data_IF_737478425842
#
_entry.id   IF_737478425842
#
_cell.length_a   1.000
_cell.length_b   1.000
_cell.length_c   1.000
_cell.angle_alpha   90.00
_cell.angle_beta   90.00
_cell.angle_gamma   90.00
#
_symmetry.space_group_name_H-M   'P 1'
#
loop_
_entity.id
_entity.type
_entity.pdbx_description
1 polymer ?
#
# COMPACT_ATOMS: atom_id res chain seq x y z
N UNK A 1 16.83 -20.34 7.44
CA UNK A 1 15.74 -18.76 7.25
C UNK A 1 16.33 -17.80 6.61
N UNK A 2 16.25 -17.28 5.83
CA UNK A 2 16.97 -15.59 5.37
C UNK A 2 15.29 -14.65 5.37
N UNK A 3 15.71 -13.55 5.73
CA UNK A 3 14.38 -12.56 6.04
C UNK A 3 15.00 -11.41 5.31
N UNK A 4 13.86 -10.93 4.50
CA UNK A 4 14.20 -9.56 3.84
C UNK A 4 12.91 -8.23 4.16
N UNK A 5 13.35 -7.16 3.88
CA UNK A 5 13.01 -6.56 4.08
C UNK A 5 12.24 -5.47 2.79
N UNK A 6 11.38 -5.74 2.67
CA UNK A 6 10.22 -4.74 1.28
C UNK A 6 10.70 -3.44 1.55
N UNK A 7 11.31 -2.43 0.98
CA UNK A 7 11.72 -0.97 0.77
C UNK A 7 11.56 -0.43 -0.29
N UNK A 8 10.97 0.46 -0.62
CA UNK A 8 10.63 1.34 -1.90
C UNK A 8 12.46 1.43 -2.33
N UNK A 9 12.51 1.59 -3.83
CA UNK A 9 13.43 2.01 -4.46
C UNK A 9 14.16 3.66 -4.40
N UNK A 10 15.15 3.93 -3.69
CA UNK A 10 16.09 5.36 -3.30
C UNK A 10 15.90 5.52 -4.37
N UNK A 11 16.37 5.22 -5.73
CA UNK A 11 17.04 5.59 -7.18
C UNK A 11 15.76 6.19 -8.08
N UNK A 12 14.83 6.00 -7.18
CA UNK A 12 13.22 6.26 -8.53
C UNK A 12 13.07 8.03 -7.49
N UNK A 13 13.49 9.12 -8.22
CA UNK A 13 13.59 10.39 -7.79
C UNK A 13 11.58 11.03 -8.03
N UNK A 14 11.40 10.54 -9.37
CA UNK A 14 9.48 11.31 -9.51
C UNK A 14 8.97 10.38 -8.97
N UNK A 15 8.82 9.69 -7.83
CA UNK A 15 7.55 8.64 -7.08
C UNK A 15 6.50 9.56 -7.09
N UNK A 16 5.45 9.08 -7.16
CA UNK A 16 4.32 9.10 -6.15
C UNK A 16 4.28 9.92 -4.61
N UNK A 17 4.62 11.00 -4.44
CA UNK A 17 4.08 11.24 -2.97
C UNK A 17 3.21 11.38 -2.47
N UNK A 18 2.67 10.84 -1.37
CA UNK A 18 0.91 11.02 -0.81
C UNK A 18 0.82 12.43 0.13
N UNK A 19 0.11 13.23 -0.61
CA UNK A 19 -0.61 14.10 0.62
C UNK A 19 -1.20 13.94 1.70
N UNK A 20 -2.15 12.92 1.30
CA UNK A 20 -3.07 12.07 2.19
C UNK A 20 -3.91 11.13 1.89
N UNK A 21 -4.64 10.49 2.62
CA UNK A 21 -6.03 9.63 2.77
C UNK A 21 -6.88 10.17 3.26
N UNK A 22 -8.09 9.58 2.19
CA UNK A 22 -9.71 10.56 2.29
C UNK A 22 -10.53 9.53 3.36
N UNK A 23 -9.87 8.18 3.70
CA UNK A 23 -10.56 7.70 4.67
C UNK A 23 -9.06 7.22 6.01
N UNK A 24 -9.63 7.41 6.77
CA UNK A 24 -8.23 6.44 7.89
C UNK A 24 -8.56 4.98 7.71
N UNK A 25 -7.70 4.33 7.83
CA UNK A 25 -7.59 2.86 8.23
C UNK A 25 -6.79 2.57 9.48
N UNK A 26 -7.80 2.20 10.15
CA UNK A 26 -7.72 1.39 11.27
C UNK A 26 -6.98 0.52 11.52
N UNK A 27 -5.16 0.48 11.48
CA UNK A 27 -4.36 -0.26 11.59
C UNK A 27 -4.17 -1.68 12.48
N UNK A 28 -4.85 -0.78 13.78
CA UNK A 28 -5.57 -1.64 15.03
C UNK A 28 -6.40 -2.71 14.77
N UNK A 29 -7.49 -2.78 14.05
CA UNK A 29 -8.55 -3.69 13.48
C UNK A 29 -7.84 -4.47 12.72
N UNK A 30 -7.19 -4.10 11.68
CA UNK A 30 -6.26 -4.75 10.68
C UNK A 30 -5.43 -5.75 11.88
N UNK A 31 -4.66 -5.46 12.65
CA UNK A 31 -3.39 -6.34 13.80
C UNK A 31 -4.18 -7.16 14.79
N UNK A 32 -5.88 -7.10 14.71
CA UNK A 32 -6.66 -7.64 15.60
C UNK A 32 -7.41 -8.62 14.94
N UNK A 33 -7.14 -8.56 13.66
CA UNK A 33 -8.25 -9.73 12.61
C UNK A 33 -9.47 -9.38 12.82
N UNK A 34 -9.35 -8.15 12.65
CA UNK A 34 -11.19 -7.02 13.16
C UNK A 34 -11.80 -7.00 11.97
N UNK A 35 -11.56 -7.04 11.01
CA UNK A 35 -11.56 -6.98 8.97
C UNK A 35 -12.91 -6.45 9.09
N UNK A 36 -13.67 -7.11 9.77
CA UNK A 36 -15.20 -6.77 9.14
C UNK A 36 -15.93 -5.53 10.34
N UNK A 37 -15.07 -4.89 10.79
CA UNK A 37 -15.44 -3.49 11.43
C UNK A 37 -14.25 -2.61 10.23
N UNK A 38 -13.82 -2.83 9.44
CA UNK A 38 -13.17 -1.76 8.52
C UNK A 38 -14.25 -1.49 8.03
N UNK A 39 -14.09 -0.12 7.23
CA UNK A 39 -14.81 0.29 6.16
C UNK A 39 -14.78 -0.83 4.78
N UNK A 40 -15.59 -0.70 3.97
CA UNK A 40 -15.55 -1.69 2.61
C UNK A 40 -15.35 -0.50 1.70
N UNK A 41 -15.77 0.75 1.73
CA UNK A 41 -15.62 1.23 0.47
C UNK A 41 -14.00 1.65 0.00
N UNK A 42 -14.06 1.89 -1.09
CA UNK A 42 -12.20 1.81 -1.58
C UNK A 42 -11.83 3.59 -0.82
N UNK A 43 -10.62 3.49 -0.22
CA UNK A 43 -10.35 5.04 0.36
C UNK A 43 -9.94 5.73 -1.10
N UNK A 44 -9.40 7.34 -0.90
CA UNK A 44 -8.78 7.53 -2.11
C UNK A 44 -7.94 7.90 -1.41
N UNK A 45 -6.95 8.29 -2.22
CA UNK A 45 -5.07 8.85 -2.18
C UNK A 45 -4.92 10.33 -2.61
N UNK A 46 -4.54 10.86 -2.12
CA UNK A 46 -4.26 12.23 -2.31
C UNK A 46 -2.61 12.11 -3.04
N UNK A 47 -2.33 12.61 -4.05
CA UNK A 47 -0.83 12.27 -4.76
C UNK A 47 -0.68 14.22 -4.47
N UNK A 48 0.71 14.77 -4.16
CA UNK A 48 1.35 15.84 -4.51
C UNK A 48 2.03 16.24 -5.72
N UNK A 49 1.26 17.22 -6.23
CA UNK A 49 1.37 17.45 -7.90
C UNK A 49 2.50 17.32 -8.15
N UNK A 50 3.31 16.77 -9.47
CA UNK A 50 4.45 16.95 -10.23
C UNK A 50 4.23 16.26 -11.74
N UNK A 51 5.08 17.37 -12.43
CA UNK A 51 5.23 17.09 -13.40
C UNK A 51 4.83 15.79 -14.79
N UNK A 52 5.32 14.82 -13.48
CA UNK A 52 5.90 13.36 -14.14
C UNK A 52 5.77 12.44 -13.40
N UNK A 53 5.12 11.21 -13.12
CA UNK A 53 4.94 10.54 -12.06
C UNK A 53 5.95 8.97 -12.46
N UNK A 54 6.98 8.39 -12.29
CA UNK A 54 7.38 7.07 -12.33
C UNK A 54 6.34 6.44 -11.01
N UNK A 55 5.34 5.48 -11.87
CA UNK A 55 4.78 4.45 -11.27
C UNK A 55 5.77 3.45 -10.33
N UNK A 56 5.67 3.21 -9.06
CA UNK A 56 5.97 2.23 -8.50
C UNK A 56 5.06 1.07 -8.13
N UNK A 57 5.89 0.19 -8.05
CA UNK A 57 5.00 -1.13 -7.59
C UNK A 57 4.85 -1.30 -5.79
N UNK A 58 5.36 -0.21 -5.15
CA UNK A 58 5.40 -0.43 -3.97
C UNK A 58 5.90 1.13 -3.06
N UNK A 59 4.96 1.68 -2.39
CA UNK A 59 5.15 3.09 -1.77
C UNK A 59 4.84 2.67 -0.26
N UNK A 60 5.68 3.03 0.68
CA UNK A 60 6.13 3.07 2.51
C UNK A 60 5.04 4.18 2.89
N UNK A 61 5.05 5.17 2.60
CA UNK A 61 4.54 6.29 3.63
C UNK A 61 3.36 6.86 2.96
N UNK A 62 2.24 7.80 3.74
CA UNK A 62 2.24 7.58 5.17
C UNK A 62 1.54 5.73 5.49
N UNK A 63 1.17 4.64 4.15
CA UNK A 63 0.72 4.06 4.43
C UNK A 63 1.27 2.82 3.43
N UNK A 64 1.44 1.85 3.59
CA UNK A 64 2.21 0.99 2.70
C UNK A 64 1.01 0.74 0.88
N UNK A 65 1.45 1.12 0.13
CA UNK A 65 1.02 0.82 -1.06
C UNK A 65 1.44 -0.14 -1.73
N UNK A 66 0.45 -0.78 -2.71
CA UNK A 66 1.36 -1.86 -3.70
C UNK A 66 0.81 -1.69 -5.00
N UNK A 67 1.47 -2.06 -5.73
CA UNK A 67 0.73 -1.82 -7.48
C UNK A 67 -0.41 -3.27 -7.30
N UNK A 68 -1.25 -3.04 -8.54
CA UNK A 68 -2.44 -4.27 -8.77
C UNK A 68 -0.84 -5.60 -9.26
N UNK A 69 0.03 -5.33 -9.98
CA UNK A 69 0.49 -6.33 -10.28
C UNK A 69 1.29 -7.61 -9.03
N UNK A 70 2.03 -5.94 -8.19
CA UNK A 70 2.74 -6.86 -7.05
C UNK A 70 1.71 -7.51 -6.21
N UNK A 71 0.57 -7.17 -6.28
CA UNK A 71 -0.55 -7.80 -5.13
C UNK A 71 -0.58 -8.82 -5.89
N UNK A 72 -1.10 -8.66 -7.24
CA UNK A 72 -1.12 -10.78 -8.01
C UNK A 72 -0.37 -11.56 -8.03
N UNK A 73 1.30 -11.25 -7.60
CA UNK A 73 2.57 -11.82 -7.24
C UNK A 73 2.29 -12.30 -5.90
N UNK A 74 1.69 -11.25 -4.88
CA UNK A 74 1.66 -11.64 -3.50
C UNK A 74 0.81 -12.91 -3.46
N UNK A 75 -0.64 -12.94 -4.37
CA UNK A 75 -1.53 -13.62 -3.89
C UNK A 75 -1.10 -14.71 -4.75
N UNK A 76 0.12 -15.37 -6.10
CA UNK A 76 0.38 -16.11 -6.55
C UNK A 76 1.25 -17.17 -5.58
N UNK A 77 1.72 -16.18 -5.11
CA UNK A 77 2.73 -17.02 -3.43
C UNK A 77 2.45 -17.35 -2.53
N UNK A 78 1.08 -17.19 -2.38
CA UNK A 78 0.01 -17.50 -1.17
C UNK A 78 0.44 -17.01 0.15
N UNK A 79 0.82 -15.84 -0.31
CA UNK A 79 1.19 -15.22 1.41
C UNK A 79 -0.21 -15.27 2.35
N UNK A 80 -0.28 -15.35 3.08
CA UNK A 80 -0.86 -15.65 4.47
C UNK A 80 -0.60 -14.17 5.23
N UNK A 81 -2.12 -13.89 5.57
CA UNK A 81 -2.14 -12.82 7.05
C UNK A 81 -1.50 -11.43 6.05
N UNK A 82 -2.09 -11.41 5.09
CA UNK A 82 -2.20 -9.99 4.56
C UNK A 82 -3.63 -9.63 4.34
N UNK A 83 -3.73 -8.16 4.57
CA UNK A 83 -5.21 -7.66 4.19
C UNK A 83 -4.93 -6.64 3.14
N UNK A 84 -5.74 -6.63 1.91
CA UNK A 84 -5.71 -5.45 0.94
C UNK A 84 -7.03 -4.29 1.14
N UNK A 85 -6.65 -3.30 0.86
CA UNK A 85 -7.75 -2.41 0.74
C UNK A 85 -7.99 -1.74 -0.26
N UNK A 86 -8.48 -1.19 -1.41
CA UNK A 86 -8.58 -0.70 -2.59
C UNK A 86 -8.42 0.35 -2.46
N UNK A 87 -7.75 1.16 -2.93
CA UNK A 87 -7.64 3.10 -2.83
C UNK A 87 -7.70 3.52 -4.65
#
# INVERSE_FOLDING_TARGET
MRYYILKENSRISNKPVLAGISKYIDVFRVKKSEIQFIDKNPAAVHLIDQDRYDFVDFISDPVPLISGQMKDILDDLEIKNVFYKPV
#
